data_IF_850749445098
#
_entry.id   IF_850749445098
#
_cell.length_a   1.000
_cell.length_b   1.000
_cell.length_c   1.000
_cell.angle_alpha   90.00
_cell.angle_beta   90.00
_cell.angle_gamma   90.00
#
_symmetry.space_group_name_H-M   'P 1'
#
loop_
_entity.id
_entity.type
_entity.pdbx_description
1 polymer ?
#
# COMPACT_ATOMS: atom_id res chain seq x y z
N UNK A 1 61.58 23.40 -2.26
CA UNK A 1 61.33 22.37 -1.54
C UNK A 1 60.36 22.10 -0.12
N UNK A 2 60.50 23.42 0.90
CA UNK A 2 59.73 23.54 1.96
C UNK A 2 58.11 23.38 2.12
N UNK A 3 57.77 24.73 1.05
CA UNK A 3 56.50 24.97 0.80
C UNK A 3 55.15 23.92 0.47
N UNK A 4 55.90 22.76 0.15
CA UNK A 4 55.26 21.39 -0.22
C UNK A 4 55.04 20.53 1.02
N UNK A 5 55.97 20.43 1.85
CA UNK A 5 56.14 20.23 2.94
C UNK A 5 54.69 20.44 4.27
N UNK A 6 54.93 22.14 4.19
CA UNK A 6 53.69 22.53 5.22
C UNK A 6 52.46 22.45 4.57
N UNK A 7 52.37 22.30 2.79
CA UNK A 7 51.03 22.28 2.54
C UNK A 7 50.56 20.61 2.77
N UNK A 8 51.43 19.80 2.81
CA UNK A 8 50.94 18.23 3.60
C UNK A 8 50.50 17.90 4.69
N UNK A 9 51.54 18.41 5.35
CA UNK A 9 51.00 18.81 6.98
C UNK A 9 49.93 19.54 7.33
N UNK A 10 49.62 20.31 6.50
CA UNK A 10 47.56 21.39 6.67
C UNK A 10 47.27 20.47 6.40
N UNK A 11 47.27 19.70 5.40
CA UNK A 11 46.27 18.81 4.73
C UNK A 11 45.98 17.53 5.82
N UNK A 12 46.78 17.33 6.03
CA UNK A 12 46.65 16.10 7.42
C UNK A 12 46.31 16.58 8.43
N UNK A 13 46.50 17.75 8.94
CA UNK A 13 45.93 18.22 10.04
C UNK A 13 44.09 18.59 10.07
N UNK A 14 43.71 18.93 8.63
CA UNK A 14 42.23 18.99 8.40
C UNK A 14 41.65 17.70 7.91
N UNK A 15 42.39 17.07 7.38
CA UNK A 15 42.24 15.50 7.14
C UNK A 15 41.68 15.09 8.80
N UNK A 16 42.21 15.02 9.74
CA UNK A 16 42.21 14.07 11.35
C UNK A 16 41.16 15.13 11.82
N UNK A 17 40.91 16.26 11.70
CA UNK A 17 40.16 17.40 12.56
C UNK A 17 38.70 16.61 11.40
N UNK A 18 38.94 16.84 10.37
CA UNK A 18 37.48 16.17 9.76
C UNK A 18 36.87 14.72 10.25
N UNK A 19 37.78 14.16 10.69
CA UNK A 19 37.54 12.62 10.82
C UNK A 19 37.89 12.70 12.37
N UNK A 20 37.91 13.60 12.94
CA UNK A 20 37.43 13.63 14.40
C UNK A 20 36.03 14.32 14.39
N UNK A 21 35.84 14.85 13.42
CA UNK A 21 34.43 15.91 13.34
C UNK A 21 33.51 15.07 12.83
N UNK A 22 33.39 13.81 12.32
CA UNK A 22 32.72 12.89 11.63
C UNK A 22 32.93 11.83 12.45
N UNK A 23 33.28 11.31 13.28
CA UNK A 23 33.25 10.33 14.30
C UNK A 23 32.45 10.87 15.31
N UNK A 24 33.03 12.07 15.96
CA UNK A 24 31.87 12.85 16.94
C UNK A 24 30.57 13.26 16.57
N UNK A 25 30.16 13.47 15.63
CA UNK A 25 28.90 13.74 14.94
C UNK A 25 28.65 12.23 14.56
N UNK A 26 29.01 11.52 14.23
CA UNK A 26 28.04 9.30 14.35
C UNK A 26 27.72 9.40 15.94
N UNK A 27 29.05 9.81 16.87
CA UNK A 27 28.49 9.01 17.96
C UNK A 27 26.96 10.34 18.59
N UNK A 28 27.07 11.63 18.00
CA UNK A 28 26.06 11.73 18.49
C UNK A 28 24.95 11.26 17.94
N UNK A 29 25.04 11.15 16.98
CA UNK A 29 23.90 10.32 15.75
C UNK A 29 23.27 9.04 16.48
N UNK A 30 24.29 8.29 16.76
CA UNK A 30 24.10 6.71 17.63
C UNK A 30 23.59 7.19 19.16
N UNK A 31 23.75 7.89 19.79
CA UNK A 31 23.10 8.11 21.25
C UNK A 31 21.56 8.67 21.14
N UNK A 32 21.64 9.99 20.06
CA UNK A 32 19.80 10.35 19.79
C UNK A 32 19.01 8.85 19.15
N UNK A 33 19.72 8.52 18.68
CA UNK A 33 19.16 6.88 17.67
C UNK A 33 18.93 5.99 19.26
N UNK A 34 19.85 5.73 20.04
CA UNK A 34 19.45 5.04 21.60
C UNK A 34 18.44 5.72 22.50
N UNK A 35 18.63 6.73 22.36
CA UNK A 35 17.36 7.57 23.02
C UNK A 35 16.32 7.57 22.77
N UNK A 36 16.47 8.19 21.45
CA UNK A 36 14.48 7.75 20.66
C UNK A 36 14.15 6.03 20.86
N UNK A 37 14.63 5.05 20.61
CA UNK A 37 14.53 4.13 20.57
C UNK A 37 14.05 3.73 21.96
N UNK A 38 14.73 4.19 23.33
CA UNK A 38 14.53 3.91 24.41
C UNK A 38 13.46 4.73 24.58
N UNK A 39 12.89 5.88 24.34
CA UNK A 39 12.08 6.62 23.93
C UNK A 39 10.83 5.80 24.13
N UNK A 40 10.82 5.26 22.97
CA UNK A 40 9.46 4.47 21.89
C UNK A 40 9.66 3.36 22.87
N UNK A 41 10.33 2.24 23.29
CA UNK A 41 10.25 1.44 24.35
C UNK A 41 9.38 1.35 25.62
N UNK A 42 10.00 2.44 26.33
CA UNK A 42 9.24 3.05 27.41
C UNK A 42 7.66 3.12 27.21
N UNK A 43 7.24 3.66 25.78
CA UNK A 43 6.28 4.06 25.63
C UNK A 43 4.81 2.91 25.94
N UNK A 44 3.81 2.79 27.40
CA UNK A 44 2.74 1.99 27.21
C UNK A 44 1.99 1.52 26.09
N UNK A 45 0.97 0.05 26.13
CA UNK A 45 0.03 -0.43 25.65
C UNK A 45 -0.64 0.66 25.42
N UNK A 46 -1.04 1.26 23.75
CA UNK A 46 -2.17 2.15 23.89
C UNK A 46 -3.43 1.36 24.27
N UNK A 47 -3.87 0.05 24.43
CA UNK A 47 -4.90 -0.48 24.31
C UNK A 47 -5.09 -0.86 26.10
N UNK A 48 -4.31 -1.59 26.19
CA UNK A 48 -3.96 -2.33 27.63
C UNK A 48 -3.38 -1.78 28.64
N UNK A 49 -2.83 -0.50 28.28
CA UNK A 49 -1.84 -0.21 29.75
C UNK A 49 -0.20 -0.93 29.50
N UNK A 50 -0.13 -1.97 29.23
CA UNK A 50 1.21 -2.50 29.91
C UNK A 50 2.54 -1.74 29.35
N UNK A 51 3.21 -1.26 30.46
CA UNK A 51 4.34 -0.41 30.65
C UNK A 51 5.22 -1.08 29.19
N UNK A 52 6.30 -0.32 29.04
CA UNK A 52 7.63 -0.81 27.94
C UNK A 52 7.12 -1.23 27.32
N UNK A 53 6.13 -1.14 26.18
CA UNK A 53 5.72 -2.18 25.40
C UNK A 53 5.79 -1.71 23.61
N UNK A 54 6.65 -0.75 23.82
CA UNK A 54 6.54 0.07 21.75
C UNK A 54 5.42 0.82 21.96
N UNK A 55 4.28 1.22 22.49
CA UNK A 55 3.08 1.44 21.58
C UNK A 55 1.92 0.55 21.68
N UNK A 56 2.49 -0.05 21.14
CA UNK A 56 1.43 -1.93 20.98
C UNK A 56 1.92 -2.78 21.66
N UNK A 57 1.68 -3.48 23.03
CA UNK A 57 1.74 -5.04 23.31
C UNK A 57 1.82 -5.93 22.20
N UNK A 58 2.20 -7.11 22.43
CA UNK A 58 2.19 -8.47 21.61
C UNK A 58 0.98 -9.05 21.41
N UNK A 59 0.18 -9.14 22.51
CA UNK A 59 -1.05 -9.60 22.35
C UNK A 59 -2.14 -8.64 21.75
N UNK A 60 -1.83 -7.36 21.83
CA UNK A 60 -3.29 -6.40 20.96
C UNK A 60 -2.89 -6.31 19.65
N UNK A 61 -1.34 -6.60 19.39
CA UNK A 61 -0.87 -6.39 18.29
C UNK A 61 -1.35 -7.49 17.56
N UNK A 62 -1.33 -8.90 18.12
CA UNK A 62 -1.92 -10.18 17.60
C UNK A 62 -2.93 -9.99 17.22
N UNK A 63 -4.09 -8.79 18.40
CA UNK A 63 -5.61 -9.09 17.96
C UNK A 63 -5.88 -8.09 16.69
N UNK A 64 -5.28 -6.52 16.69
CA UNK A 64 -5.18 -5.89 15.56
C UNK A 64 -5.02 -6.35 14.34
N UNK A 65 -4.11 -7.37 14.25
CA UNK A 65 -3.72 -8.18 13.10
C UNK A 65 -4.63 -9.32 12.79
N UNK A 66 -4.89 -9.96 13.36
CA UNK A 66 -6.11 -11.20 13.40
C UNK A 66 -7.21 -10.28 12.83
N UNK A 67 -7.77 -9.50 13.83
CA UNK A 67 -8.86 -8.67 12.96
C UNK A 67 -8.86 -8.01 11.43
N UNK A 68 -7.82 -7.49 11.25
CA UNK A 68 -7.23 -6.97 9.96
C UNK A 68 -7.54 -8.24 9.00
N UNK A 69 -6.90 -9.37 9.17
CA UNK A 69 -6.59 -10.62 8.22
C UNK A 69 -8.01 -11.30 8.26
N UNK A 70 -8.84 -11.10 9.29
CA UNK A 70 -10.62 -11.53 9.07
C UNK A 70 -11.28 -10.83 8.11
N UNK A 71 -11.17 -9.29 8.52
CA UNK A 71 -11.74 -7.84 7.32
C UNK A 71 -11.44 -8.61 6.21
N UNK A 72 -10.17 -8.87 5.62
CA UNK A 72 -9.05 -9.14 3.87
C UNK A 72 -9.99 -10.40 3.59
N UNK A 73 -10.06 -11.50 4.53
CA UNK A 73 -10.76 -13.01 4.68
C UNK A 73 -11.96 -12.74 3.98
N UNK A 74 -12.91 -12.44 4.89
CA UNK A 74 -14.36 -11.45 4.07
C UNK A 74 -14.63 -11.18 2.95
N UNK A 75 -13.62 -10.16 2.79
CA UNK A 75 -13.38 -9.22 1.42
C UNK A 75 -13.12 -9.87 0.44
N UNK A 76 -12.25 -11.67 0.50
CA UNK A 76 -11.75 -12.28 -0.65
C UNK A 76 -13.08 -13.60 -0.51
N UNK A 77 -14.00 -14.05 0.40
CA UNK A 77 -14.99 -14.77 0.26
C UNK A 77 -16.16 -13.77 -0.82
N UNK A 78 -16.81 -12.57 -0.42
CA UNK A 78 -17.49 -12.27 -1.16
C UNK A 78 -16.86 -11.54 -2.44
N UNK A 79 -15.54 -11.25 -2.71
CA UNK A 79 -15.00 -10.71 -3.79
C UNK A 79 -15.29 -12.04 -4.93
N UNK A 80 -15.09 -13.64 -4.60
CA UNK A 80 -15.18 -14.66 -5.37
C UNK A 80 -16.73 -15.06 -5.49
N UNK A 81 -17.62 -14.54 -4.76
CA UNK A 81 -19.11 -14.82 -5.27
C UNK A 81 -19.20 -13.83 -6.80
N UNK A 82 -19.17 -13.25 -6.89
CA UNK A 82 -19.15 -12.19 -8.47
C UNK A 82 -20.88 -11.54 -7.96
N UNK A 83 -20.93 -11.13 -7.11
CA UNK A 83 -22.05 -10.19 -6.92
C UNK A 83 -21.80 -8.88 -6.30
N UNK A 84 -22.32 -7.49 -7.03
CA UNK A 84 -22.34 -6.54 -6.53
C UNK A 84 -22.18 -6.06 -5.01
N UNK A 85 -21.23 -5.50 -4.80
CA UNK A 85 -20.76 -4.65 -3.58
C UNK A 85 -22.06 -4.85 -2.61
N UNK A 86 -22.83 -3.59 -3.12
CA UNK A 86 -24.00 -2.83 -2.60
C UNK A 86 -25.31 -4.01 -2.25
N UNK A 87 -24.91 -5.18 -2.87
CA UNK A 87 -25.96 -6.11 -3.09
C UNK A 87 -26.54 -6.42 -1.30
N UNK A 88 -28.11 -6.73 -0.89
CA UNK A 88 -28.03 -7.14 0.73
C UNK A 88 -27.32 -8.32 0.40
N UNK A 89 -27.63 -9.10 -0.50
CA UNK A 89 -26.74 -10.91 -0.82
C UNK A 89 -25.46 -11.09 -0.86
N UNK A 90 -24.57 -9.86 -0.63
CA UNK A 90 -23.33 -9.58 -0.42
C UNK A 90 -22.79 -9.37 0.60
N UNK A 91 -24.11 -8.97 1.58
CA UNK A 91 -23.70 -8.50 2.90
C UNK A 91 -24.29 -9.43 3.60
N UNK A 92 -25.19 -10.18 3.26
CA UNK A 92 -25.56 -11.31 4.01
C UNK A 92 -24.36 -12.22 4.18
N UNK A 93 -24.01 -12.52 2.90
CA UNK A 93 -22.56 -13.69 2.94
C UNK A 93 -21.72 -12.95 3.50
N UNK A 94 -20.80 -11.81 3.45
CA UNK A 94 -19.95 -11.44 4.61
C UNK A 94 -20.14 -11.62 6.18
N UNK A 95 -21.83 -11.60 6.82
CA UNK A 95 -21.92 -11.72 7.76
C UNK A 95 -21.57 -13.01 8.23
N UNK A 96 -22.21 -13.67 7.33
CA UNK A 96 -22.49 -15.20 7.80
C UNK A 96 -20.78 -16.06 7.73
N UNK A 97 -19.78 -15.47 6.39
CA UNK A 97 -18.82 -15.38 6.45
C UNK A 97 -17.67 -14.82 7.61
N UNK A 98 -18.01 -13.77 8.44
CA UNK A 98 -17.59 -13.63 9.67
C UNK A 98 -17.51 -14.65 10.61
N UNK A 99 -18.68 -14.35 10.84
CA UNK A 99 -19.42 -15.50 12.04
C UNK A 99 -18.64 -16.99 12.23
N UNK A 100 -18.63 -17.43 10.82
CA UNK A 100 -18.39 -18.42 11.06
C UNK A 100 -16.63 -18.77 11.12
N UNK A 101 -15.79 -17.46 10.36
CA UNK A 101 -14.43 -17.48 10.67
C UNK A 101 -14.23 -17.21 12.23
N UNK A 102 -14.56 -16.30 12.96
CA UNK A 102 -15.21 -16.03 14.16
C UNK A 102 -14.74 -17.18 14.93
N UNK A 103 -16.02 -17.94 14.32
CA UNK A 103 -16.27 -18.97 15.96
C UNK A 103 -15.20 -20.05 15.24
N UNK A 104 -14.48 -19.95 14.39
CA UNK A 104 -13.22 -20.79 13.70
C UNK A 104 -12.21 -20.46 15.04
N UNK A 105 -11.57 -19.19 14.87
CA UNK A 105 -10.46 -18.33 15.39
C UNK A 105 -10.88 -18.57 17.19
N UNK A 106 -12.01 -18.80 17.66
CA UNK A 106 -13.05 -18.69 19.06
C UNK A 106 -12.04 -20.31 19.26
N UNK A 107 -12.13 -21.37 18.14
CA UNK A 107 -12.41 -22.24 18.75
C UNK A 107 -10.55 -22.97 18.51
N UNK A 108 -10.00 -22.62 17.84
CA UNK A 108 -8.64 -22.52 17.86
C UNK A 108 -7.91 -21.83 19.28
N UNK A 109 -8.15 -20.40 19.42
CA UNK A 109 -7.98 -19.81 20.89
C UNK A 109 -7.79 -20.64 22.08
N UNK A 110 -9.24 -21.16 22.21
CA UNK A 110 -9.40 -21.84 23.41
C UNK A 110 -9.11 -23.55 23.36
N UNK A 111 -8.93 -24.08 22.23
CA UNK A 111 -8.12 -25.18 22.06
C UNK A 111 -6.13 -25.16 23.00
N UNK A 112 -5.50 -24.22 22.46
CA UNK A 112 -4.62 -23.54 22.84
C UNK A 112 -4.55 -23.33 24.64
N UNK A 113 -6.11 -22.73 25.00
CA UNK A 113 -5.63 -22.46 26.41
C UNK A 113 -6.17 -23.87 27.37
N UNK A 114 -6.62 -24.45 26.60
CA UNK A 114 -7.05 -26.08 27.50
C UNK A 114 -5.95 -27.28 27.01
N UNK A 115 -4.67 -26.89 26.44
CA UNK A 115 -3.70 -27.50 26.25
C UNK A 115 -3.16 -26.97 27.47
N UNK A 116 -3.05 -25.81 27.99
CA UNK A 116 -1.85 -25.16 28.48
C UNK A 116 -1.80 -23.93 28.50
N UNK A 117 -1.61 -23.50 27.33
CA UNK A 117 -1.52 -22.49 26.66
C UNK A 117 -1.75 -21.21 27.48
N UNK A 118 -0.23 -20.23 27.34
CA UNK A 118 -1.23 -18.90 27.98
C UNK A 118 -1.60 -17.87 26.90
N UNK A 119 -2.27 -16.66 27.48
CA UNK A 119 -2.94 -15.71 26.51
C UNK A 119 -1.70 -15.17 25.13
N UNK A 120 -0.53 -15.19 25.52
CA UNK A 120 0.07 -14.30 23.97
C UNK A 120 -0.13 -15.84 23.32
N UNK A 121 0.34 -17.00 23.48
CA UNK A 121 0.25 -18.65 22.60
C UNK A 121 -1.09 -18.43 21.59
N UNK A 122 -2.13 -17.85 22.81
CA UNK A 122 -3.61 -17.90 22.05
C UNK A 122 -3.63 -17.11 21.58
N UNK A 123 -3.65 -15.94 21.21
CA UNK A 123 -3.38 -14.76 20.60
C UNK A 123 -2.77 -14.62 19.24
N UNK A 124 -1.34 -15.50 19.40
CA UNK A 124 -0.88 -15.82 18.43
C UNK A 124 -0.91 -16.87 17.35
N UNK A 125 -1.80 -18.10 17.92
CA UNK A 125 -2.58 -18.97 17.51
C UNK A 125 -3.76 -18.73 16.47
N UNK A 126 -4.75 -17.44 17.10
CA UNK A 126 -5.07 -17.11 16.67
C UNK A 126 -5.23 -16.02 15.50
N UNK A 127 -3.79 -15.26 15.13
CA UNK A 127 -3.63 -14.31 14.35
C UNK A 127 -3.09 -15.82 13.15
N UNK A 128 -2.74 -16.72 13.47
CA UNK A 128 -1.68 -17.81 12.45
C UNK A 128 -3.24 -18.54 11.62
N UNK A 129 -4.05 -18.82 12.48
CA UNK A 129 -5.34 -19.48 11.83
C UNK A 129 -5.70 -18.24 11.24
N UNK A 130 -5.82 -17.17 11.21
CA UNK A 130 -6.68 -16.15 10.41
C UNK A 130 -5.78 -15.60 8.86
N UNK A 131 -4.08 -15.70 9.30
CA UNK A 131 -3.94 -15.79 8.31
C UNK A 131 -3.68 -17.01 7.09
N UNK A 132 -4.43 -18.37 7.92
CA UNK A 132 -4.78 -19.77 7.08
C UNK A 132 -5.83 -19.43 6.55
N UNK A 133 -7.01 -19.20 6.93
CA UNK A 133 -8.40 -18.83 6.64
C UNK A 133 -8.27 -17.82 5.49
N UNK A 134 -7.54 -16.73 5.50
CA UNK A 134 -7.35 -15.87 4.23
C UNK A 134 -6.86 -16.07 3.32
N UNK A 135 -5.53 -17.64 3.10
CA UNK A 135 -5.30 -17.85 1.97
C UNK A 135 -6.09 -19.05 1.86
N UNK A 136 -6.99 -20.05 2.77
CA UNK A 136 -7.90 -19.86 1.80
C UNK A 136 -9.27 -19.62 0.82
N UNK A 137 -9.45 -18.78 1.58
CA UNK A 137 -10.55 -18.17 0.57
C UNK A 137 -9.99 -17.25 -0.07
N UNK A 138 -8.22 -16.79 -0.21
CA UNK A 138 -8.19 -16.03 -1.64
C UNK A 138 -8.21 -17.34 -2.91
N UNK A 139 -7.81 -18.61 -2.42
CA UNK A 139 -7.41 -19.78 -2.91
C UNK A 139 -8.98 -19.89 -3.72
N UNK A 140 -9.88 -20.33 -2.80
CA UNK A 140 -11.45 -20.42 -2.80
C UNK A 140 -11.67 -19.18 -4.08
N UNK A 141 -11.70 -17.80 -4.03
CA UNK A 141 -11.92 -17.04 -4.98
C UNK A 141 -11.39 -17.15 -6.10
N UNK A 142 -10.10 -16.93 -6.11
CA UNK A 142 -9.42 -17.51 -7.54
C UNK A 142 -10.21 -18.61 -8.29
N UNK A 143 -10.35 -19.32 -8.18
CA UNK A 143 -10.69 -20.95 -8.39
C UNK A 143 -12.28 -20.18 -9.14
N UNK A 144 -12.86 -19.66 -8.37
CA UNK A 144 -14.12 -18.82 -8.87
C UNK A 144 -14.80 -18.29 -9.78
N UNK A 145 -13.50 -16.96 -9.44
CA UNK A 145 -13.50 -15.96 -10.54
C UNK A 145 -13.33 -16.52 -11.94
N UNK A 146 -12.08 -17.41 -11.64
CA UNK A 146 -11.42 -18.10 -13.26
C UNK A 146 -11.37 -19.02 -13.59
N UNK A 147 -13.25 -19.43 -13.32
CA UNK A 147 -14.41 -20.23 -14.32
C UNK A 147 -15.17 -19.17 -14.23
N UNK A 148 -15.45 -18.12 -14.36
CA UNK A 148 -16.38 -16.93 -14.22
C UNK A 148 -16.48 -16.48 -15.52
N UNK A 149 -17.53 -15.96 -16.23
CA UNK A 149 -17.74 -15.39 -17.83
C UNK A 149 -16.45 -14.52 -18.06
N UNK A 150 -16.26 -13.51 -17.02
CA UNK A 150 -14.74 -12.48 -17.84
C UNK A 150 -13.95 -12.90 -18.07
N UNK A 151 -13.15 -14.43 -16.74
CA UNK A 151 -11.83 -14.91 -17.43
C UNK A 151 -11.90 -15.82 -18.11
N UNK A 152 -13.25 -16.61 -18.67
CA UNK A 152 -13.42 -17.35 -19.33
C UNK A 152 -13.37 -16.82 -21.01
N UNK A 153 -14.00 -15.37 -20.61
CA UNK A 153 -13.97 -14.43 -22.14
C UNK A 153 -12.57 -13.85 -22.48
N UNK A 154 -11.79 -13.67 -21.52
CA UNK A 154 -10.26 -13.42 -21.76
C UNK A 154 -9.76 -14.18 -22.13
N UNK A 155 -9.39 -15.57 -21.53
CA UNK A 155 -8.93 -16.97 -21.87
C UNK A 155 -9.31 -16.94 -23.22
N UNK A 156 -10.48 -16.79 -24.03
CA UNK A 156 -10.91 -17.39 -24.90
C UNK A 156 -9.99 -16.17 -25.84
N UNK A 157 -9.90 -14.69 -25.76
CA UNK A 157 -9.23 -14.05 -26.80
C UNK A 157 -7.63 -13.88 -27.18
N UNK A 158 -6.82 -14.59 -25.40
CA UNK A 158 -5.58 -15.19 -25.09
C UNK A 158 -5.49 -16.03 -26.65
N UNK A 159 -6.04 -17.39 -26.20
CA UNK A 159 -6.13 -18.56 -27.29
C UNK A 159 -6.65 -18.09 -28.41
N UNK A 160 -7.38 -17.58 -29.03
CA UNK A 160 -7.45 -17.32 -30.50
C UNK A 160 -6.32 -16.10 -30.90
N UNK A 161 -5.95 -15.37 -30.07
CA UNK A 161 -4.82 -14.38 -30.40
C UNK A 161 -3.65 -15.49 -30.93
N UNK A 162 -3.18 -16.31 -30.03
CA UNK A 162 -2.22 -17.58 -30.23
C UNK A 162 -2.57 -18.15 -31.55
N UNK A 163 -3.92 -18.60 -31.51
CA UNK A 163 -4.08 -19.18 -32.61
C UNK A 163 -4.29 -18.76 -34.19
N UNK A 164 -3.89 -17.08 -33.97
CA UNK A 164 -3.47 -16.31 -35.55
C UNK A 164 -2.20 -16.12 -35.74
N UNK A 165 -1.05 -16.89 -34.86
CA UNK A 165 0.27 -16.99 -34.52
C UNK A 165 0.72 -18.36 -34.94
N UNK A 166 -0.32 -19.49 -35.12
CA UNK A 166 0.06 -20.87 -35.46
C UNK A 166 1.67 -21.04 -36.17
N UNK A 167 1.71 -20.23 -37.57
CA UNK A 167 2.66 -19.90 -38.05
C UNK A 167 4.04 -20.06 -37.23
N UNK A 168 4.09 -19.31 -36.35
CA UNK A 168 5.34 -19.24 -35.25
C UNK A 168 6.28 -20.41 -34.80
N UNK A 169 5.29 -21.73 -34.88
CA UNK A 169 5.04 -22.49 -34.40
C UNK A 169 5.56 -23.67 -35.28
N UNK A 170 6.73 -24.54 -34.80
CA UNK A 170 7.00 -25.87 -35.44
C UNK A 170 5.99 -26.79 -35.78
N UNK A 171 5.16 -26.94 -34.93
CA UNK A 171 3.95 -28.05 -34.96
C UNK A 171 2.48 -27.45 -34.30
N UNK A 172 1.58 -28.21 -35.05
CA UNK A 172 0.51 -28.08 -34.68
C UNK A 172 0.23 -27.98 -33.13
N UNK A 173 0.47 -29.45 -32.82
CA UNK A 173 0.38 -29.86 -31.40
C UNK A 173 1.17 -28.58 -30.55
N UNK A 174 2.44 -27.69 -31.06
CA UNK A 174 2.84 -27.11 -30.23
C UNK A 174 2.48 -25.68 -30.01
N UNK A 175 1.58 -25.33 -31.32
CA UNK A 175 0.94 -23.85 -31.05
C UNK A 175 -0.39 -24.44 -30.29
N UNK A 176 -0.91 -25.13 -30.47
CA UNK A 176 -2.01 -25.82 -29.53
C UNK A 176 -1.70 -25.38 -27.81
N UNK A 177 -0.51 -26.18 -27.70
CA UNK A 177 -0.04 -25.93 -26.56
C UNK A 177 0.01 -24.39 -25.40
N UNK A 178 0.70 -23.87 -27.06
CA UNK A 178 1.03 -22.24 -26.29
C UNK A 178 -0.14 -21.70 -26.42
N UNK A 179 -1.26 -22.03 -27.19
CA UNK A 179 -2.65 -21.28 -27.14
C UNK A 179 -3.47 -21.85 -26.04
N UNK A 180 -3.11 -22.87 -25.36
CA UNK A 180 -3.74 -23.44 -24.06
C UNK A 180 -3.03 -23.07 -23.02
N UNK A 181 -1.91 -22.84 -22.96
CA UNK A 181 -0.79 -22.02 -22.00
C UNK A 181 -1.00 -20.44 -22.16
N UNK A 182 -1.25 -19.70 -22.73
CA UNK A 182 -1.76 -18.32 -22.90
C UNK A 182 -3.20 -18.25 -22.46
N UNK A 183 -4.40 -19.30 -22.46
CA UNK A 183 -5.79 -19.62 -22.06
C UNK A 183 -5.47 -19.38 -20.58
N UNK A 184 -4.71 -20.22 -20.09
CA UNK A 184 -4.45 -20.44 -18.57
C UNK A 184 -3.88 -19.03 -17.91
N UNK A 185 -3.36 -18.67 -18.21
CA UNK A 185 -2.22 -17.34 -17.85
C UNK A 185 -3.63 -16.47 -17.92
N UNK A 186 -3.82 -16.17 -19.08
CA UNK A 186 -4.58 -14.91 -19.01
C UNK A 186 -6.17 -15.14 -18.14
N UNK A 187 -7.10 -16.23 -18.10
CA UNK A 187 -7.85 -16.91 -17.03
C UNK A 187 -6.90 -16.14 -15.04
N UNK A 188 -5.83 -16.71 -14.82
CA UNK A 188 -5.30 -16.47 -14.01
C UNK A 188 -4.78 -14.86 -13.80
N UNK A 189 -4.48 -14.51 -14.47
CA UNK A 189 -4.80 -13.10 -14.28
C UNK A 189 -5.73 -12.13 -14.28
N UNK A 190 -6.59 -12.63 -15.47
CA UNK A 190 -8.04 -11.77 -14.86
C UNK A 190 -8.85 -12.31 -13.53
N UNK A 191 -8.75 -13.46 -13.21
CA UNK A 191 -9.01 -14.01 -11.78
C UNK A 191 -8.11 -13.34 -10.76
N UNK A 192 -7.08 -13.24 -10.70
CA UNK A 192 -6.24 -11.97 -9.63
C UNK A 192 -6.34 -10.71 -9.88
N UNK A 193 -7.01 -9.78 -10.87
CA UNK A 193 -7.43 -8.62 -11.05
C UNK A 193 -8.81 -8.36 -10.98
N UNK A 194 -9.70 -9.13 -10.81
CA UNK A 194 -10.87 -8.94 -10.20
C UNK A 194 -10.99 -9.16 -8.49
N UNK A 195 -10.49 -10.38 -8.09
CA UNK A 195 -10.35 -10.80 -6.86
C UNK A 195 -9.75 -9.32 -6.02
N UNK A 196 -8.59 -8.85 -6.63
CA UNK A 196 -8.42 -7.49 -5.80
C UNK A 196 -9.04 -6.56 -6.26
N UNK A 197 -9.64 -5.78 -7.25
CA UNK A 197 -10.35 -5.02 -7.40
C UNK A 197 -11.92 -5.07 -6.51
N UNK A 198 -12.19 -6.24 -6.68
CA UNK A 198 -13.49 -6.69 -6.02
C UNK A 198 -13.46 -6.62 -4.59
N UNK A 199 -12.61 -7.23 -3.88
CA UNK A 199 -12.08 -6.90 -2.38
C UNK A 199 -11.88 -5.74 -1.74
N UNK A 200 -10.98 -4.79 -2.56
CA UNK A 200 -10.89 -3.50 -2.28
C UNK A 200 -12.16 -2.29 -2.22
N UNK A 201 -12.69 -2.83 -3.19
CA UNK A 201 -14.19 -1.86 -3.36
C UNK A 201 -15.17 -2.45 -2.37
N UNK A 202 -14.66 -3.39 -2.21
CA UNK A 202 -15.56 -3.96 -0.51
C UNK A 202 -14.97 -3.35 0.35
N UNK A 203 -13.65 -3.53 0.65
CA UNK A 203 -13.37 -2.43 1.86
C UNK A 203 -13.15 -1.31 2.24
N UNK A 204 -13.27 -0.43 0.72
CA UNK A 204 -13.81 0.93 0.75
C UNK A 204 -14.73 1.11 1.25
N UNK A 205 -16.06 0.18 1.07
CA UNK A 205 -17.87 0.49 0.79
C UNK A 205 -17.78 -0.06 2.83
N UNK A 206 -16.68 -0.94 3.52
CA UNK A 206 -17.13 -0.95 4.53
C UNK A 206 -16.45 -0.30 5.71
N UNK A 207 -15.20 1.18 5.11
CA UNK A 207 -14.66 1.97 5.35
C UNK A 207 -15.87 3.17 5.72
N UNK A 208 -16.36 3.41 7.19
CA UNK A 208 -17.47 4.65 7.37
C UNK A 208 -16.47 5.99 6.33
N UNK A 209 -17.14 6.48 6.13
CA UNK A 209 -16.81 7.71 5.28
C UNK A 209 -16.03 8.91 6.20
N UNK A 210 -14.89 9.05 6.45
CA UNK A 210 -14.35 10.04 7.75
C UNK A 210 -15.57 11.04 7.80
N UNK A 211 -16.61 11.32 8.41
CA UNK A 211 -17.20 12.50 9.05
C UNK A 211 -16.51 13.70 8.90
N UNK A 212 -17.14 14.06 7.50
CA UNK A 212 -16.00 15.48 7.15
C UNK A 212 -16.20 16.45 8.41
N UNK A 213 -15.04 16.64 9.23
CA UNK A 213 -15.03 16.90 10.19
C UNK A 213 -14.78 18.57 9.36
N UNK A 214 -15.29 19.53 9.84
CA UNK A 214 -14.86 21.01 8.96
C UNK A 214 -13.81 21.95 9.29
N UNK A 215 -13.52 21.25 10.64
CA UNK A 215 -12.01 21.94 10.85
C UNK A 215 -11.16 21.76 10.55
N UNK A 216 -10.71 19.98 9.92
CA UNK A 216 -9.24 19.61 9.66
C UNK A 216 -8.91 20.35 7.97
N UNK A 217 -9.81 20.75 7.41
CA UNK A 217 -9.25 21.16 5.89
C UNK A 217 -8.67 22.91 6.40
N UNK A 218 -9.27 23.39 7.31
CA UNK A 218 -8.80 24.40 8.08
C UNK A 218 -7.15 24.52 8.26
N UNK A 219 -6.60 23.29 8.85
CA UNK A 219 -5.44 22.83 9.32
C UNK A 219 -4.38 22.37 8.42
N UNK A 220 -5.01 22.04 7.27
CA UNK A 220 -4.45 21.15 6.09
C UNK A 220 -3.32 22.32 5.36
N UNK A 221 -4.59 23.44 5.24
CA UNK A 221 -4.36 24.98 4.44
C UNK A 221 -3.43 25.42 4.95
N UNK A 222 -3.35 25.71 6.31
CA UNK A 222 -2.55 26.09 7.26
C UNK A 222 -1.26 26.10 7.27
N UNK A 223 -0.83 24.68 7.41
CA UNK A 223 0.18 23.71 7.40
C UNK A 223 0.73 23.70 6.21
N UNK A 224 0.14 23.86 4.74
CA UNK A 224 0.60 23.75 3.54
C UNK A 224 1.16 25.29 3.50
N UNK A 225 0.08 26.64 3.46
CA UNK A 225 0.61 27.84 3.30
C UNK A 225 2.09 27.84 4.42
N UNK A 226 2.51 27.13 5.52
CA UNK A 226 3.56 27.44 6.39
C UNK A 226 4.47 26.58 5.73
N UNK A 227 4.29 25.42 5.02
CA UNK A 227 5.69 25.13 4.20
C UNK A 227 5.83 25.85 3.09
N UNK A 228 5.32 26.44 1.81
CA UNK A 228 5.64 27.00 1.41
C UNK A 228 6.45 28.07 1.52
N UNK A 229 5.98 28.73 2.82
CA UNK A 229 6.23 30.08 2.93
C UNK A 229 8.03 29.63 3.52
N UNK A 230 8.12 28.37 4.06
CA UNK A 230 9.65 27.98 4.31
C UNK A 230 10.41 27.49 3.86
N UNK A 231 9.63 27.35 2.16
CA UNK A 231 10.53 26.93 0.80
C UNK A 231 11.11 28.35 0.13
N UNK A 232 10.34 29.17 0.04
CA UNK A 232 9.98 30.72 -0.11
C UNK A 232 11.42 30.94 0.49
N UNK A 233 11.77 31.24 1.65
CA UNK A 233 12.65 32.01 2.50
C UNK A 233 13.86 31.25 2.27
N UNK A 234 14.34 29.82 2.03
CA UNK A 234 15.06 29.21 1.75
C UNK A 234 15.91 28.94 0.29
N UNK A 235 15.29 29.51 -0.50
CA UNK A 235 15.12 29.75 -1.94
C UNK A 235 16.26 31.13 -2.32
N UNK A 236 17.65 31.00 -2.83
CA UNK A 236 18.64 31.87 -2.75
C UNK A 236 17.69 33.04 -3.91
N UNK A 237 17.91 34.69 -3.64
CA UNK A 237 17.50 35.79 -4.38
C UNK A 237 17.54 35.67 -6.04
N UNK A 238 18.48 34.61 -6.46
CA UNK A 238 18.63 34.48 -7.85
C UNK A 238 17.74 33.80 -8.65
N UNK A 239 16.84 32.69 -7.42
CA UNK A 239 15.81 31.83 -7.97
C UNK A 239 14.66 32.68 -7.84
N UNK A 240 14.53 33.39 -6.84
CA UNK A 240 13.45 33.95 -6.79
C UNK A 240 12.64 34.90 -8.26
N UNK A 241 13.49 35.95 -9.11
CA UNK A 241 13.86 36.67 -10.53
C UNK A 241 13.80 35.80 -11.45
N UNK A 242 13.79 34.45 -11.16
CA UNK A 242 13.90 33.82 -12.53
C UNK A 242 11.89 33.05 -12.64
N UNK A 243 11.51 32.77 -11.57
CA UNK A 243 10.03 32.57 -11.35
C UNK A 243 9.08 33.77 -12.10
N UNK A 244 9.40 34.73 -11.47
CA UNK A 244 9.09 36.22 -11.76
C UNK A 244 8.80 36.27 -13.35
N UNK A 245 9.84 36.58 -13.48
CA UNK A 245 10.23 36.68 -15.40
C UNK A 245 9.41 35.25 -15.88
N UNK A 246 9.37 33.90 -15.88
CA UNK A 246 8.45 32.79 -16.37
C UNK A 246 6.81 32.91 -15.84
N UNK A 247 6.26 33.72 -14.98
CA UNK A 247 5.20 34.05 -15.02
C UNK A 247 4.36 35.42 -15.47
N UNK A 248 5.13 36.09 -15.74
CA UNK A 248 5.39 37.52 -16.46
C UNK A 248 5.01 37.15 -18.22
N UNK A 249 5.86 36.34 -18.40
CA UNK A 249 6.11 35.40 -20.13
C UNK A 249 4.89 35.10 -19.92
N UNK A 250 4.05 34.00 -18.96
CA UNK A 250 2.73 33.49 -19.52
C UNK A 250 1.73 33.98 -19.34
N UNK A 251 1.59 35.23 -18.60
CA UNK A 251 0.20 36.42 -18.78
C UNK A 251 0.00 37.24 -19.85
N UNK A 252 1.24 37.30 -20.40
CA UNK A 252 1.78 38.17 -22.19
C UNK A 252 0.62 37.15 -23.28
N UNK A 253 0.38 36.30 -23.52
CA UNK A 253 0.03 35.13 -24.43
C UNK A 253 -1.33 34.58 -24.45
N UNK A 254 -1.94 35.22 -23.88
CA UNK A 254 -3.78 35.09 -23.50
C UNK A 254 -4.32 36.03 -24.35
N UNK A 255 -4.25 37.42 -25.15
CA UNK A 255 -5.24 37.95 -25.31
C UNK A 255 -5.23 38.23 -27.01
N UNK A 256 -4.84 37.31 -28.15
CA UNK A 256 -4.73 37.34 -29.43
C UNK A 256 -5.59 36.49 -30.30
N UNK A 257 -6.85 35.52 -29.39
CA UNK A 257 -7.66 34.75 -30.52
C UNK A 257 -9.16 35.21 -30.13
N UNK A 258 -9.43 36.67 -30.51
CA UNK A 258 -11.31 36.67 -30.72
C UNK A 258 -11.35 37.25 -32.19
N UNK A 259 -10.81 36.65 -33.10
CA UNK A 259 -11.32 37.55 -34.49
C UNK A 259 -12.05 36.34 -35.17
N UNK A 260 -13.45 36.56 -35.75
CA UNK A 260 -14.17 36.74 -36.09
C UNK A 260 -14.46 35.45 -37.43
N UNK A 261 -15.33 34.59 -37.95
CA UNK A 261 -15.82 33.88 -38.83
C UNK A 261 -17.15 33.64 -38.90
N UNK A 262 -17.82 34.52 -39.52
CA UNK A 262 -19.54 34.57 -39.96
C UNK A 262 -19.70 34.19 -41.06
N UNK A 263 -20.29 33.18 -41.36
CA UNK A 263 -20.97 32.99 -42.79
C UNK A 263 -21.96 32.05 -42.65
N UNK A 264 -23.40 32.16 -42.81
CA UNK A 264 -24.06 32.64 -43.83
C UNK A 264 -24.46 31.69 -44.99
N UNK A 265 -25.45 30.75 -45.41
CA UNK A 265 -25.72 30.09 -45.76
C UNK A 265 -25.88 29.06 -46.72
N UNK A 266 -26.43 28.22 -47.12
CA UNK A 266 -27.62 27.75 -47.50
C UNK A 266 -28.17 26.93 -46.87
#
# INVERSE_FOLDING_TARGET
>A
MTAGLVRGEQQRQLAAEAEVARTAAAQRARAEAEAAEQARRALPCRQCGVPEAGGLCGVCRAQEDTEALLRQAVAAAVAGCGRPVDSGAAAALAADAEAAMRAHLQRVCNQIRQEGGNEVSAKVAGRLAAESLLHERRRSALRALGRGPEAEAEAGQARAAQGRRRHLHPTAQAAEQAAETAAREARQRTAEHLLAARSTAWLAAQTPAPAAEPGLQGRAVVYAAGAAKARASWLPDSAIQRVAELTSRANFGSREEHSTGSFSTR
#
